data_IF_109826347076
#
_entry.id   IF_109826347076
#
_cell.length_a   1.000
_cell.length_b   1.000
_cell.length_c   1.000
_cell.angle_alpha   90.00
_cell.angle_beta   90.00
_cell.angle_gamma   90.00
#
_symmetry.space_group_name_H-M   'P 1'
#
loop_
_entity.id
_entity.type
_entity.pdbx_description
1 polymer ?
#
# COMPACT_ATOMS: atom_id res chain seq x y z
N UNK A 1 -32.87 2.97 -5.45
CA UNK A 1 -31.39 1.66 -5.00
C UNK A 1 -30.43 2.81 -4.03
N UNK A 2 -29.58 2.37 -3.47
CA UNK A 2 -28.59 3.21 -2.90
C UNK A 2 -27.46 2.33 -3.67
N UNK A 3 -26.76 4.08 -3.33
CA UNK A 3 -25.33 4.29 -4.20
C UNK A 3 -24.38 4.66 -3.42
N UNK A 4 -23.18 3.73 -3.23
CA UNK A 4 -22.21 4.66 -2.97
C UNK A 4 -20.92 4.30 -3.67
N UNK A 5 -20.18 5.54 -3.66
CA UNK A 5 -18.84 5.84 -4.36
C UNK A 5 -17.60 5.10 -3.81
N UNK A 6 -16.83 4.83 -4.10
CA UNK A 6 -15.15 4.25 -3.39
C UNK A 6 -14.20 4.85 -4.45
N UNK A 7 -13.86 5.73 -3.59
CA UNK A 7 -12.45 6.49 -4.87
C UNK A 7 -11.45 5.71 -3.98
N UNK A 8 -10.89 4.68 -5.09
CA UNK A 8 -9.35 4.20 -4.67
C UNK A 8 -8.27 4.69 -6.02
N UNK A 9 -7.45 5.31 -5.02
CA UNK A 9 -5.93 5.91 -5.53
C UNK A 9 -4.74 5.24 -4.95
N UNK A 10 -4.42 4.74 -6.08
CA UNK A 10 -2.92 4.38 -5.81
C UNK A 10 -1.87 5.10 -6.35
N UNK A 11 -0.86 4.97 -6.63
CA UNK A 11 0.68 5.45 -6.47
C UNK A 11 1.04 6.15 -7.81
N UNK A 12 -0.06 5.44 -9.03
CA UNK A 12 -0.09 5.51 -10.69
C UNK A 12 -1.06 6.14 -11.16
N UNK A 13 -2.41 5.81 -10.58
CA UNK A 13 -3.41 6.19 -11.14
C UNK A 13 -4.41 6.02 -9.92
N UNK A 14 -5.93 6.92 -10.46
CA UNK A 14 -7.04 7.15 -9.26
C UNK A 14 -8.44 6.64 -10.29
N UNK A 15 -9.10 5.73 -9.21
CA UNK A 15 -10.43 5.89 -9.96
C UNK A 15 -11.65 5.83 -8.86
N UNK A 16 -13.04 6.49 -9.38
CA UNK A 16 -14.11 6.30 -8.62
C UNK A 16 -15.09 5.00 -9.39
N UNK A 17 -15.09 4.54 -8.29
CA UNK A 17 -16.35 3.24 -8.57
C UNK A 17 -17.48 3.47 -8.12
N UNK A 18 -18.69 3.57 -8.71
CA UNK A 18 -20.20 3.58 -8.09
C UNK A 18 -20.24 2.10 -7.62
N UNK A 19 -20.97 1.92 -6.35
CA UNK A 19 -21.26 0.47 -5.91
C UNK A 19 -22.47 0.85 -5.86
N UNK A 20 -23.56 -0.61 -5.58
CA UNK A 20 -25.07 -0.61 -5.22
C UNK A 20 -25.08 -2.09 -5.00
N UNK A 21 -26.32 -2.44 -4.57
CA UNK A 21 -26.56 -4.21 -3.75
C UNK A 21 -27.79 -4.48 -5.08
N UNK A 22 -27.57 -5.55 -5.90
CA UNK A 22 -28.27 -5.85 -6.65
C UNK A 22 -28.44 -7.75 -6.52
N UNK A 23 -29.69 -8.03 -6.18
CA UNK A 23 -30.09 -9.41 -6.18
C UNK A 23 -29.14 -10.21 -5.33
N UNK A 24 -28.60 -9.60 -3.96
CA UNK A 24 -27.77 -10.13 -2.65
C UNK A 24 -26.26 -9.69 -3.03
N UNK A 25 -26.31 -8.98 -4.40
CA UNK A 25 -24.66 -9.58 -5.03
C UNK A 25 -24.13 -8.18 -5.05
N UNK A 26 -22.78 -7.25 -5.06
CA UNK A 26 -22.71 -5.84 -4.79
C UNK A 26 -21.89 -5.99 -6.59
N UNK A 27 -22.63 -5.12 -7.24
CA UNK A 27 -22.69 -4.71 -8.53
C UNK A 27 -21.54 -3.13 -8.70
N UNK A 28 -21.06 -3.43 -9.78
CA UNK A 28 -19.71 -2.14 -9.85
C UNK A 28 -19.91 -1.60 -10.85
N UNK A 29 -20.26 -0.15 -10.59
CA UNK A 29 -19.37 0.38 -12.60
C UNK A 29 -18.63 1.44 -12.33
N UNK A 30 -17.63 1.57 -12.79
CA UNK A 30 -16.47 2.50 -12.49
C UNK A 30 -17.13 3.85 -13.68
N UNK A 31 -16.25 4.87 -13.17
CA UNK A 31 -17.29 6.49 -13.30
C UNK A 31 -16.22 7.03 -13.78
N UNK A 32 -15.05 7.37 -13.47
CA UNK A 32 -13.88 7.88 -13.38
C UNK A 32 -12.52 7.48 -13.24
N UNK A 33 -11.50 7.92 -13.75
CA UNK A 33 -10.29 7.14 -14.08
C UNK A 33 -9.57 8.31 -14.26
N UNK A 34 -8.62 8.71 -13.87
CA UNK A 34 -7.28 9.51 -13.77
C UNK A 34 -5.82 9.38 -13.50
N UNK A 35 -5.04 9.68 -13.89
CA UNK A 35 -3.41 9.46 -13.59
C UNK A 35 -3.07 10.13 -12.68
N UNK A 36 -1.84 9.25 -11.78
CA UNK A 36 -1.51 10.25 -10.54
C UNK A 36 0.08 9.62 -11.23
N UNK A 37 0.57 10.45 -10.26
CA UNK A 37 2.01 10.05 -10.11
C UNK A 37 3.11 11.17 -9.39
N UNK A 38 4.06 10.97 -8.70
CA UNK A 38 5.45 12.16 -8.22
C UNK A 38 5.69 12.48 -9.15
N UNK A 39 5.84 14.44 -8.77
CA UNK A 39 6.93 14.72 -9.60
C UNK A 39 8.40 15.00 -8.78
N UNK A 40 8.91 15.77 -10.14
CA UNK A 40 10.36 16.17 -9.40
C UNK A 40 10.30 17.45 -9.17
N UNK A 41 10.47 18.07 -8.03
CA UNK A 41 10.94 18.87 -7.29
C UNK A 41 11.62 19.57 -6.94
N UNK A 42 12.81 20.46 -7.12
CA UNK A 42 13.66 21.42 -6.48
C UNK A 42 14.38 20.08 -5.64
N UNK A 43 15.09 19.17 -6.51
CA UNK A 43 15.51 17.62 -6.24
C UNK A 43 14.68 16.79 -5.36
N UNK A 44 13.98 17.11 -5.38
CA UNK A 44 12.95 15.78 -4.36
C UNK A 44 12.00 15.28 -5.05
N UNK A 45 11.31 14.60 -4.86
CA UNK A 45 9.86 13.36 -5.14
C UNK A 45 8.80 14.26 -4.21
N UNK A 46 7.76 14.64 -4.99
CA UNK A 46 6.36 15.13 -4.38
C UNK A 46 5.51 14.81 -5.10
N UNK A 47 3.85 14.92 -4.30
CA UNK A 47 2.60 14.83 -4.60
C UNK A 47 2.06 16.23 -4.62
N UNK A 48 1.39 15.57 -5.88
CA UNK A 48 0.42 17.23 -6.10
C UNK A 48 -0.52 17.03 -5.81
N UNK A 49 -0.40 17.72 -4.34
CA UNK A 49 -1.99 17.35 -3.76
C UNK A 49 -3.24 18.53 -4.24
N UNK A 50 -3.14 19.33 -4.93
CA UNK A 50 -3.90 20.08 -5.57
C UNK A 50 -4.55 19.32 -6.75
N UNK A 51 -3.59 18.46 -7.84
CA UNK A 51 -4.26 17.93 -8.71
C UNK A 51 -5.09 16.29 -8.07
N UNK A 52 -4.67 15.89 -7.13
CA UNK A 52 -5.32 15.03 -6.33
C UNK A 52 -6.97 15.75 -5.73
N UNK A 53 -6.80 16.66 -5.06
CA UNK A 53 -8.00 17.01 -4.70
C UNK A 53 -8.91 17.47 -5.53
N UNK A 54 -8.36 17.97 -6.61
CA UNK A 54 -9.12 18.73 -7.83
C UNK A 54 -10.19 17.36 -8.76
N UNK A 55 -9.09 16.45 -8.91
CA UNK A 55 -9.34 14.60 -9.39
C UNK A 55 -10.53 14.23 -8.61
N UNK A 56 -10.62 14.05 -7.27
CA UNK A 56 -11.51 13.65 -6.18
C UNK A 56 -12.69 14.27 -6.45
N UNK A 57 -12.78 16.04 -6.97
CA UNK A 57 -14.21 16.47 -6.85
C UNK A 57 -14.88 16.45 -7.84
N UNK A 58 -13.72 16.26 -9.14
CA UNK A 58 -14.08 16.02 -10.52
C UNK A 58 -15.10 14.70 -10.73
N UNK A 59 -14.34 13.37 -9.87
CA UNK A 59 -15.09 12.17 -9.76
C UNK A 59 -16.12 12.19 -9.17
N UNK A 60 -16.12 12.90 -7.90
CA UNK A 60 -17.62 12.93 -7.55
C UNK A 60 -18.53 13.61 -8.37
N UNK A 61 -18.03 14.31 -8.99
CA UNK A 61 -19.43 15.88 -9.87
C UNK A 61 -19.82 14.60 -11.10
N UNK A 62 -19.04 13.67 -11.69
CA UNK A 62 -19.25 12.85 -12.78
C UNK A 62 -20.32 11.64 -12.31
N UNK A 63 -19.76 11.37 -11.50
CA UNK A 63 -21.19 10.19 -9.93
C UNK A 63 -22.39 11.15 -9.98
N UNK A 64 -22.41 12.17 -9.65
CA UNK A 64 -23.57 12.70 -8.72
C UNK A 64 -24.65 13.14 -10.21
N UNK A 65 -24.63 13.25 -11.51
CA UNK A 65 -24.76 13.56 -12.90
C UNK A 65 -26.39 12.06 -12.93
N UNK A 66 -25.26 10.73 -12.42
CA UNK A 66 -26.10 9.69 -12.64
C UNK A 66 -27.01 8.93 -11.74
N UNK A 67 -26.62 9.02 -10.13
CA UNK A 67 -26.44 8.36 -9.16
C UNK A 67 -26.83 9.52 -7.57
N UNK A 68 -27.80 8.96 -7.11
CA UNK A 68 -27.67 9.60 -6.11
C UNK A 68 -27.25 9.06 -4.99
N UNK A 69 -26.32 9.84 -4.63
CA UNK A 69 -24.69 8.71 -3.94
C UNK A 69 -25.44 9.19 -2.74
N UNK A 70 -24.99 8.15 -1.54
CA UNK A 70 -25.73 7.43 -0.36
C UNK A 70 -23.93 8.32 0.72
N UNK A 71 -23.39 7.79 0.10
CA UNK A 71 -21.38 7.92 0.69
C UNK A 71 -20.20 7.73 -0.28
N UNK A 72 -19.86 8.33 0.33
CA UNK A 72 -18.27 8.50 -0.23
C UNK A 72 -17.42 8.16 0.24
N UNK A 73 -16.20 7.54 0.02
CA UNK A 73 -15.31 6.84 0.75
C UNK A 73 -13.99 6.87 -0.32
N UNK A 74 -12.70 7.62 0.72
CA UNK A 74 -11.52 7.56 0.09
C UNK A 74 -10.33 6.69 0.28
N UNK A 75 -9.90 5.64 -0.41
CA UNK A 75 -8.61 5.10 0.23
C UNK A 75 -7.37 5.25 -0.57
N UNK A 76 -6.07 5.30 -0.21
CA UNK A 76 -4.95 5.62 -1.11
C UNK A 76 -3.76 4.39 -0.53
N UNK A 77 -2.74 5.00 -0.95
CA UNK A 77 -1.32 3.98 -0.68
C UNK A 77 -0.90 4.82 0.79
N UNK A 78 -0.71 4.22 1.82
CA UNK A 78 -0.39 4.54 3.35
C UNK A 78 1.41 5.52 2.91
N UNK A 79 1.98 5.41 4.39
CA UNK A 79 2.99 5.95 4.64
C UNK A 79 2.70 7.47 4.64
N UNK A 80 2.20 7.92 3.87
CA UNK A 80 2.59 9.67 2.97
C UNK A 80 1.58 10.36 3.45
N UNK A 81 1.97 12.22 4.26
CA UNK A 81 0.74 12.94 4.63
C UNK A 81 1.24 13.95 4.40
N UNK A 82 0.05 14.76 4.55
CA UNK A 82 0.23 16.60 4.45
C UNK A 82 0.42 16.92 5.50
N UNK A 83 1.25 17.68 5.89
CA UNK A 83 1.49 19.02 7.43
C UNK A 83 0.61 19.78 6.94
N UNK A 84 0.00 20.40 8.11
CA UNK A 84 -1.09 21.61 8.23
C UNK A 84 -0.65 22.59 8.69
N UNK A 85 -1.05 23.74 8.45
CA UNK A 85 -0.71 25.13 9.27
C UNK A 85 -2.29 25.46 9.41
N UNK A 86 -3.09 25.32 10.48
CA UNK A 86 -4.68 25.44 10.69
C UNK A 86 -5.32 24.87 9.31
N UNK A 87 -5.87 25.67 8.46
CA UNK A 87 -6.21 25.05 7.24
C UNK A 87 -5.78 25.02 6.04
N UNK A 88 -4.05 25.54 5.86
CA UNK A 88 -3.36 25.54 5.18
C UNK A 88 -2.61 24.51 5.04
N UNK A 89 -2.27 23.61 3.75
CA UNK A 89 -1.47 22.51 3.71
C UNK A 89 0.17 23.39 3.47
N UNK A 90 1.25 22.83 4.49
CA UNK A 90 2.60 22.81 4.41
C UNK A 90 3.06 22.70 3.12
N UNK A 91 3.82 23.01 1.84
CA UNK A 91 4.19 22.19 0.85
C UNK A 91 5.56 22.62 1.10
N UNK A 92 6.55 21.51 0.66
CA UNK A 92 6.23 20.73 -0.35
C UNK A 92 5.21 19.30 0.52
N UNK A 93 4.64 18.37 -0.26
CA UNK A 93 3.86 16.70 0.39
C UNK A 93 5.09 15.86 -0.35
N UNK A 94 5.99 15.57 -0.05
CA UNK A 94 6.86 14.59 0.07
C UNK A 94 6.09 13.07 -0.60
N UNK A 95 6.73 12.43 -1.26
CA UNK A 95 6.38 10.83 -1.68
C UNK A 95 7.22 10.20 -0.77
N UNK A 96 7.22 9.08 -0.39
CA UNK A 96 7.70 8.01 0.02
C UNK A 96 8.86 7.37 -0.56
N UNK A 97 8.69 7.58 -2.06
CA UNK A 97 9.90 7.25 -2.46
C UNK A 97 11.24 8.67 -2.87
N UNK A 98 11.23 9.63 -2.01
CA UNK A 98 11.90 10.56 -2.26
C UNK A 98 13.14 10.29 -0.75
N UNK A 99 14.56 10.26 -1.18
CA UNK A 99 15.46 10.13 -0.62
C UNK A 99 15.74 10.83 0.79
N UNK A 100 14.95 11.52 1.44
CA UNK A 100 15.15 12.92 2.51
C UNK A 100 15.20 11.98 3.42
N UNK A 101 14.63 11.35 3.89
CA UNK A 101 14.83 9.82 4.55
C UNK A 101 15.69 9.08 5.06
N UNK A 102 16.84 8.60 4.21
CA UNK A 102 17.47 8.06 4.49
C UNK A 102 19.11 8.43 5.34
N UNK A 103 19.32 9.61 5.27
CA UNK A 103 19.91 10.66 6.08
C UNK A 103 19.69 10.70 7.68
N UNK A 104 18.45 10.26 8.12
CA UNK A 104 18.07 10.13 9.51
C UNK A 104 17.38 8.92 10.17
N UNK A 105 17.23 7.61 9.45
CA UNK A 105 17.57 6.36 9.54
C UNK A 105 18.34 6.17 11.04
N UNK A 106 19.71 6.22 11.00
CA UNK A 106 20.25 5.79 11.94
C UNK A 106 20.34 6.85 13.07
N UNK A 107 19.61 8.18 12.87
CA UNK A 107 19.57 8.98 14.09
C UNK A 107 18.52 8.82 14.67
N UNK A 108 17.64 8.48 14.20
CA UNK A 108 15.95 7.65 14.91
C UNK A 108 16.32 6.22 15.77
N UNK A 109 17.38 5.58 14.95
CA UNK A 109 17.59 4.41 15.78
C UNK A 109 18.71 4.59 16.53
N UNK A 110 19.43 5.43 16.53
CA UNK A 110 20.19 5.55 18.06
C UNK A 110 19.25 6.47 19.37
N UNK A 111 18.17 6.64 18.71
CA UNK A 111 17.36 7.66 19.93
C UNK A 111 16.22 6.37 21.18
N UNK A 112 16.08 5.58 19.60
CA UNK A 112 15.42 4.23 20.01
C UNK A 112 15.51 3.37 18.98
N UNK A 113 16.12 2.50 19.59
CA UNK A 113 16.07 1.15 18.38
C UNK A 113 15.34 0.65 17.80
N UNK A 114 15.65 -0.05 16.36
CA UNK A 114 14.49 -0.55 15.92
C UNK A 114 14.16 -1.64 16.91
N UNK A 115 14.62 -2.77 16.92
CA UNK A 115 14.13 -3.51 18.10
C UNK A 115 13.08 -3.20 18.93
N UNK A 116 13.61 -2.20 19.73
CA UNK A 116 12.54 -1.30 20.40
C UNK A 116 11.35 -0.87 20.04
N UNK A 117 11.00 -0.16 18.51
CA UNK A 117 10.35 0.53 17.67
C UNK A 117 9.51 -0.73 16.99
N UNK A 118 9.81 -1.85 16.88
CA UNK A 118 9.19 -2.84 16.15
C UNK A 118 8.48 -3.56 17.38
N UNK A 119 9.48 -3.73 18.70
CA UNK A 119 8.39 -4.18 19.90
C UNK A 119 6.94 -3.43 20.47
N UNK A 120 7.04 -2.82 20.42
CA UNK A 120 6.18 -1.65 20.64
C UNK A 120 4.97 -1.94 19.53
N UNK A 121 5.60 -1.23 18.07
CA UNK A 121 4.53 -1.36 17.01
C UNK A 121 4.29 -2.25 16.05
N UNK A 122 5.15 -3.04 16.17
CA UNK A 122 4.86 -4.31 14.94
C UNK A 122 5.04 -3.88 13.51
N UNK A 123 5.73 -2.59 13.45
CA UNK A 123 5.42 -2.28 11.82
C UNK A 123 7.10 -2.67 11.45
N UNK A 124 6.63 -3.29 10.60
CA UNK A 124 7.77 -3.87 9.46
C UNK A 124 8.46 -2.47 9.13
N UNK A 125 9.99 -2.24 9.64
CA UNK A 125 11.04 -1.32 8.52
C UNK A 125 10.58 -1.39 7.06
N UNK A 126 11.08 0.14 6.84
CA UNK A 126 11.06 0.50 5.15
C UNK A 126 11.51 1.73 5.70
N UNK A 127 12.31 2.73 5.16
CA UNK A 127 13.30 3.63 5.20
C UNK A 127 12.31 4.70 4.54
N UNK A 128 10.90 4.40 4.77
CA UNK A 128 10.31 5.82 3.59
C UNK A 128 8.78 5.63 5.16
N UNK A 129 8.56 4.76 6.17
CA UNK A 129 7.90 4.71 6.76
C UNK A 129 7.73 6.12 7.19
N UNK A 130 6.27 6.79 7.78
CA UNK A 130 6.18 7.93 8.25
C UNK A 130 7.20 8.77 9.58
N UNK A 131 7.14 8.01 10.38
CA UNK A 131 8.26 8.11 11.49
C UNK A 131 9.54 8.58 11.07
N UNK A 132 10.18 7.90 10.06
CA UNK A 132 11.62 8.77 9.60
C UNK A 132 11.19 10.33 8.75
N UNK A 133 9.67 9.98 7.49
CA UNK A 133 9.45 10.98 7.83
C UNK A 133 9.37 12.32 7.99
N UNK A 134 8.60 11.72 9.31
CA UNK A 134 8.11 12.93 10.34
C UNK A 134 9.30 13.31 10.95
N UNK A 135 10.60 12.64 11.48
CA UNK A 135 12.04 13.10 12.07
C UNK A 135 12.45 13.67 11.04
N UNK A 136 12.38 13.51 9.43
CA UNK A 136 13.44 14.28 8.91
C UNK A 136 12.73 16.40 8.13
N UNK A 137 11.20 15.85 8.57
CA UNK A 137 10.73 17.64 8.65
C UNK A 137 10.81 17.65 10.11
N UNK A 138 11.39 17.65 10.82
CA UNK A 138 11.71 18.32 12.14
C UNK A 138 12.92 18.65 12.25
N UNK A 139 13.63 17.90 11.43
CA UNK A 139 15.01 18.31 11.43
C UNK A 139 15.06 19.50 10.01
N UNK A 140 14.03 19.87 9.42
CA UNK A 140 14.26 20.87 8.54
C UNK A 140 13.36 21.51 9.03
N UNK A 141 12.77 21.97 10.39
CA UNK A 141 11.93 22.63 10.89
C UNK A 141 10.65 23.24 10.73
N UNK A 142 9.87 21.81 9.37
CA UNK A 142 8.69 22.29 9.08
C UNK A 142 7.71 21.66 10.10
N UNK A 143 8.11 21.02 11.14
CA UNK A 143 7.04 20.94 12.59
C UNK A 143 6.93 22.23 13.30
N UNK A 144 7.66 23.17 13.25
CA UNK A 144 7.50 24.59 13.69
C UNK A 144 5.92 25.23 14.19
N UNK A 145 5.91 25.20 12.56
CA UNK A 145 4.42 25.75 11.87
C UNK A 145 3.53 24.74 12.12
N UNK A 146 3.65 23.55 11.98
CA UNK A 146 2.73 22.23 11.80
C UNK A 146 1.44 22.26 13.22
N UNK A 147 0.55 22.60 12.87
CA UNK A 147 -0.64 22.33 13.79
C UNK A 147 -1.37 20.94 13.51
N UNK A 148 -1.32 19.94 12.43
CA UNK A 148 -1.69 19.03 12.66
C UNK A 148 -0.95 18.23 11.47
N UNK A 149 -0.89 16.87 10.96
CA UNK A 149 -1.02 16.15 9.72
C UNK A 149 -1.88 15.14 9.61
N UNK A 150 -2.16 14.84 8.64
CA UNK A 150 -3.22 14.38 7.59
C UNK A 150 -2.80 13.42 6.71
N UNK A 151 -2.90 11.90 6.90
CA UNK A 151 -2.35 11.04 5.95
C UNK A 151 -3.03 11.58 4.68
N UNK A 152 -2.77 11.11 3.67
CA UNK A 152 -2.92 11.29 2.33
C UNK A 152 -4.92 11.44 2.21
N UNK A 153 -5.52 10.52 2.36
CA UNK A 153 -6.73 10.17 1.77
C UNK A 153 -7.56 11.13 3.58
N UNK A 154 -7.22 10.91 4.63
CA UNK A 154 -7.29 12.14 5.54
C UNK A 154 -7.74 13.49 4.88
N UNK A 155 -6.78 13.41 4.12
CA UNK A 155 -6.61 15.29 3.93
C UNK A 155 -7.53 15.48 2.66
N UNK A 156 -7.67 14.88 2.13
CA UNK A 156 -9.00 14.78 0.83
C UNK A 156 -9.99 14.68 1.22
N UNK A 157 -10.29 13.73 2.88
CA UNK A 157 -11.74 13.92 3.03
C UNK A 157 -12.23 15.10 3.86
N UNK A 158 -10.87 15.56 4.02
CA UNK A 158 -10.76 16.88 4.59
C UNK A 158 -11.33 18.07 3.76
N UNK A 159 -10.86 18.11 2.73
CA UNK A 159 -11.21 19.27 1.64
C UNK A 159 -12.43 19.15 1.05
N UNK A 160 -13.17 17.84 1.43
CA UNK A 160 -14.11 18.05 0.73
C UNK A 160 -15.29 18.31 2.07
N UNK A 161 -15.26 18.15 3.50
CA UNK A 161 -16.12 18.14 4.86
C UNK A 161 -15.58 19.15 5.41
N UNK A 162 -14.16 19.95 5.59
CA UNK A 162 -13.86 20.37 6.48
C UNK A 162 -14.14 20.29 8.00
N UNK A 163 -13.70 18.74 8.11
CA UNK A 163 -13.28 17.82 9.41
C UNK A 163 -12.19 16.99 9.01
N UNK A 164 -11.48 17.57 10.16
CA UNK A 164 -10.55 16.26 10.34
C UNK A 164 -10.56 15.39 10.98
N UNK A 165 -10.02 13.99 10.15
CA UNK A 165 -10.28 12.29 11.46
C UNK A 165 -8.63 12.02 10.21
N UNK A 166 -8.17 11.54 11.85
CA UNK A 166 -7.21 10.16 11.36
C UNK A 166 -7.57 8.96 11.49
N UNK A 167 -7.42 8.42 10.53
CA UNK A 167 -8.43 6.59 9.92
C UNK A 167 -6.95 5.43 11.15
N UNK A 168 -7.41 4.97 11.57
CA UNK A 168 -6.59 3.85 12.27
C UNK A 168 -5.86 3.01 11.40
N UNK A 169 -6.37 2.53 10.39
CA UNK A 169 -5.55 1.66 9.44
C UNK A 169 -4.63 2.25 8.21
N UNK A 170 -4.67 3.06 8.32
CA UNK A 170 -3.80 4.14 7.92
C UNK A 170 -2.63 4.76 8.41
N UNK A 171 -2.88 4.88 9.58
CA UNK A 171 -2.06 5.54 10.78
C UNK A 171 -1.20 4.30 11.13
N UNK A 172 -1.53 2.90 11.58
CA UNK A 172 -0.89 1.74 11.48
C UNK A 172 0.34 1.55 10.31
N UNK A 173 0.57 2.37 9.26
CA UNK A 173 1.54 2.30 8.48
C UNK A 173 2.61 3.47 9.01
N UNK A 174 2.32 4.24 9.85
CA UNK A 174 3.05 4.89 10.45
C UNK A 174 4.83 4.85 11.08
N UNK A 175 4.40 3.36 11.56
CA UNK A 175 5.34 2.66 12.84
C UNK A 175 5.28 3.53 13.87
N UNK A 176 4.19 4.47 14.29
CA UNK A 176 4.29 4.99 15.54
C UNK A 176 2.62 4.49 16.35
N UNK A 177 2.30 3.58 15.79
CA UNK A 177 0.88 3.01 16.40
C UNK A 177 1.58 1.93 17.65
N UNK A 178 1.13 2.06 19.11
CA UNK A 178 1.07 1.18 20.15
C UNK A 178 0.14 0.26 20.08
N UNK A 179 0.53 -0.81 19.66
CA UNK A 179 -0.03 -2.28 19.28
C UNK A 179 -1.08 -2.90 20.59
N UNK A 180 -0.81 -2.34 21.43
CA UNK A 180 -1.44 -2.91 22.62
C UNK A 180 -2.52 -1.78 22.84
N UNK A 181 -2.45 -0.69 22.83
CA UNK A 181 -3.24 0.50 22.61
C UNK A 181 -4.01 0.79 21.63
N UNK A 182 -3.47 0.26 20.44
CA UNK A 182 -4.14 0.68 19.11
C UNK A 182 -4.30 2.31 18.92
N UNK A 183 -3.33 3.14 19.79
CA UNK A 183 -3.24 4.88 19.69
C UNK A 183 -1.17 4.98 19.23
N UNK A 184 -1.17 6.23 19.09
CA UNK A 184 0.28 6.85 19.37
C UNK A 184 0.52 6.58 20.02
N UNK A 185 1.75 6.02 19.84
CA UNK A 185 2.92 5.86 21.02
C UNK A 185 3.61 7.13 21.29
N UNK A 186 3.41 7.21 22.77
CA UNK A 186 3.67 9.06 23.19
C UNK A 186 5.54 8.25 23.70
N UNK A 187 5.84 6.77 23.73
CA UNK A 187 7.40 6.92 24.35
C UNK A 187 8.08 7.65 22.79
N UNK A 188 7.97 6.86 21.82
CA UNK A 188 8.11 7.34 20.67
C UNK A 188 8.06 8.85 20.26
N UNK A 189 6.79 9.34 20.45
CA UNK A 189 6.89 10.09 20.06
C UNK A 189 7.82 11.37 20.95
N UNK A 190 7.97 11.01 22.48
CA UNK A 190 9.02 12.17 22.83
C UNK A 190 10.09 11.85 22.62
N UNK A 191 10.73 10.42 22.72
CA UNK A 191 12.42 10.05 21.99
C UNK A 191 12.64 10.68 21.30
N UNK A 192 11.61 10.65 20.25
CA UNK A 192 11.79 11.53 18.83
C UNK A 192 11.89 12.88 19.02
N UNK A 193 11.11 13.54 19.94
CA UNK A 193 11.11 14.84 20.31
C UNK A 193 9.74 15.58 19.14
N UNK A 194 9.10 14.91 18.85
CA UNK A 194 7.86 15.13 18.46
C UNK A 194 6.77 15.93 18.66
N UNK A 195 6.23 16.92 17.69
CA UNK A 195 5.25 17.99 18.53
C UNK A 195 3.81 16.98 19.01
N UNK A 196 3.75 16.93 20.43
CA UNK A 196 2.76 15.54 20.30
C UNK A 196 1.44 16.84 20.13
N UNK A 197 1.23 17.76 19.89
CA UNK A 197 -0.17 18.00 19.63
C UNK A 197 -0.84 17.62 17.91
N UNK A 198 0.61 16.86 17.63
CA UNK A 198 0.26 16.82 15.99
C UNK A 198 -0.81 15.43 16.21
N UNK A 199 -0.79 14.37 17.08
CA UNK A 199 -0.44 13.24 17.49
C UNK A 199 -2.26 12.62 18.17
N UNK A 200 -3.27 13.05 17.85
CA UNK A 200 -4.59 12.93 17.88
C UNK A 200 -5.22 11.76 18.21
N UNK A 201 -6.37 11.57 18.76
CA UNK A 201 -7.35 10.54 18.84
C UNK A 201 -7.53 9.63 17.79
N UNK A 202 -7.28 8.37 17.09
CA UNK A 202 -7.84 7.79 15.99
C UNK A 202 -9.38 7.80 16.11
N UNK A 203 -9.43 7.55 14.57
CA UNK A 203 -11.38 6.92 14.14
C UNK A 203 -10.90 6.03 13.43
N UNK A 204 -11.83 5.26 13.31
CA UNK A 204 -12.25 3.78 13.09
C UNK A 204 -12.89 3.90 11.21
N UNK A 205 -12.54 3.19 10.71
CA UNK A 205 -13.50 2.97 9.57
C UNK A 205 -15.15 2.73 10.15
N UNK A 206 -16.21 3.12 9.21
CA UNK A 206 -17.63 3.23 9.00
C UNK A 206 -17.82 4.55 10.00
N UNK A 207 -17.12 5.30 10.43
CA UNK A 207 -17.35 6.68 11.28
C UNK A 207 -17.17 7.36 10.05
N UNK A 208 -18.00 8.34 10.17
CA UNK A 208 -19.19 9.62 9.13
C UNK A 208 -17.62 10.92 9.71
N UNK A 209 -17.27 11.43 8.93
CA UNK A 209 -16.81 12.58 8.55
C UNK A 209 -17.22 13.87 8.44
N UNK A 210 -17.99 13.49 7.79
CA UNK A 210 -19.16 14.94 7.23
C UNK A 210 -20.16 14.64 5.67
N UNK A 211 -19.84 15.91 5.39
CA UNK A 211 -21.45 15.58 4.08
C UNK A 211 -20.58 16.77 3.06
N UNK A 212 -20.90 16.05 1.81
CA UNK A 212 -20.19 16.61 0.54
C UNK A 212 -21.30 16.52 -0.62
N UNK A 213 -21.86 17.59 -0.96
CA UNK A 213 -22.80 17.39 -1.85
C UNK A 213 -24.25 16.72 -1.72
N UNK A 214 -24.50 16.45 -0.82
CA UNK A 214 -25.38 15.65 0.29
C UNK A 214 -25.24 13.96 0.29
N UNK A 215 -24.21 14.26 -0.42
CA UNK A 215 -23.41 12.12 0.38
C UNK A 215 -22.92 12.75 1.50
N UNK A 216 -23.09 11.49 2.49
CA UNK A 216 -21.49 11.10 3.60
C UNK A 216 -20.38 11.03 3.13
N UNK A 217 -19.68 11.63 3.77
CA UNK A 217 -18.22 11.06 3.81
C UNK A 217 -17.76 10.39 4.70
N UNK A 218 -17.49 9.10 4.55
CA UNK A 218 -17.36 8.00 5.56
C UNK A 218 -15.88 7.31 5.62
N UNK A 219 -15.11 6.79 6.27
CA UNK A 219 -13.88 6.34 6.60
C UNK A 219 -14.54 5.05 6.26
N UNK A 220 -13.54 4.58 5.28
CA UNK A 220 -13.29 2.95 5.07
C UNK A 220 -11.97 2.02 5.52
N UNK A 221 -11.35 1.36 5.80
CA UNK A 221 -10.05 1.13 5.50
C UNK A 221 -9.36 2.30 4.43
N UNK A 222 -8.54 3.22 5.26
CA UNK A 222 -7.52 4.23 4.53
C UNK A 222 -6.98 3.29 3.69
N UNK A 223 -5.72 2.79 4.34
CA UNK A 223 -5.26 2.12 3.61
C UNK A 223 -5.38 0.91 2.39
N UNK A 224 -5.05 1.55 1.17
CA UNK A 224 -5.60 0.60 0.10
C UNK A 224 -5.24 -0.75 0.31
N UNK A 225 -4.51 -0.89 0.72
CA UNK A 225 -4.12 -2.78 1.11
C UNK A 225 -4.95 -3.17 2.43
N UNK A 226 -6.12 -2.15 3.16
CA UNK A 226 -6.79 -2.24 4.07
C UNK A 226 -8.21 -2.64 3.32
N UNK A 227 -8.53 -1.92 2.62
CA UNK A 227 -9.36 -2.20 2.11
C UNK A 227 -9.63 -3.33 0.78
N UNK A 228 -8.31 -3.64 0.22
CA UNK A 228 -8.17 -4.65 -0.47
C UNK A 228 -8.60 -6.22 0.23
N UNK A 229 -7.97 -6.05 1.52
CA UNK A 229 -7.96 -7.65 2.45
C UNK A 229 -9.53 -7.46 2.58
N UNK A 230 -10.45 -6.09 3.04
CA UNK A 230 -11.87 -6.52 2.88
C UNK A 230 -12.16 -6.88 1.69
N UNK A 231 -11.64 -6.70 0.93
CA UNK A 231 -12.91 -7.03 -0.66
C UNK A 231 -12.40 -8.35 -0.79
N UNK A 232 -11.59 -9.23 -0.31
CA UNK A 232 -11.47 -10.92 -0.41
C UNK A 232 -12.18 -11.34 -0.31
N UNK A 233 -13.07 -12.09 -0.82
CA UNK A 233 -13.89 -13.31 -0.26
C UNK A 233 -13.45 -14.39 0.53
N UNK A 234 -12.42 -14.57 1.27
CA UNK A 234 -11.71 -15.51 2.51
C UNK A 234 -12.72 -16.03 3.09
N UNK A 235 -12.81 -17.24 3.33
CA UNK A 235 -13.83 -18.05 4.37
C UNK A 235 -13.35 -17.82 5.59
N UNK A 236 -12.09 -17.88 5.60
CA UNK A 236 -11.39 -18.21 6.84
C UNK A 236 -9.82 -17.09 7.36
N UNK A 237 -9.01 -17.26 7.52
CA UNK A 237 -7.31 -16.91 7.67
C UNK A 237 -6.56 -17.24 6.52
N UNK A 238 -6.71 -17.51 5.82
CA UNK A 238 -6.09 -18.10 4.35
C UNK A 238 -5.28 -17.13 4.39
N UNK A 239 -4.02 -17.09 3.67
CA UNK A 239 -2.67 -16.24 3.34
C UNK A 239 -3.66 -15.43 2.03
N UNK A 240 -3.39 -14.00 1.71
CA UNK A 240 -3.36 -13.47 0.65
C UNK A 240 -2.28 -12.92 0.15
N UNK A 241 -2.06 -12.38 -0.97
CA UNK A 241 -1.33 -11.31 -1.75
C UNK A 241 -1.83 -10.17 -2.25
N UNK A 242 -2.12 -8.97 -2.37
CA UNK A 242 -2.32 -8.05 -2.81
C UNK A 242 -1.23 -7.28 -3.64
N UNK A 243 -1.37 -7.89 -5.10
CA UNK A 243 -0.51 -7.63 -6.01
C UNK A 243 -0.25 -7.09 -6.64
N UNK A 244 0.35 -5.67 -6.30
CA UNK A 244 0.16 -4.22 -7.31
C UNK A 244 2.00 -3.84 -7.51
N UNK A 245 2.13 -2.79 -7.87
CA UNK A 245 3.45 -2.24 -7.75
C UNK A 245 4.44 -2.58 -6.71
N UNK A 246 3.91 -2.91 -5.37
CA UNK A 246 4.51 -4.07 -4.23
C UNK A 246 3.56 -5.41 -4.26
N UNK A 247 3.90 -6.40 -3.75
CA UNK A 247 3.30 -7.29 -3.30
C UNK A 247 3.16 -7.43 -1.74
N UNK A 248 2.16 -7.43 -1.60
CA UNK A 248 1.76 -7.25 0.49
C UNK A 248 1.13 -8.58 0.44
N UNK A 249 1.81 -9.92 1.30
CA UNK A 249 1.62 -11.21 1.74
C UNK A 249 1.43 -10.93 2.73
N UNK A 250 0.21 -11.30 3.63
CA UNK A 250 0.04 -11.76 4.71
C UNK A 250 -1.09 -12.57 4.80
N UNK A 251 -1.62 -12.66 6.32
CA UNK A 251 -3.35 -13.01 7.41
C UNK A 251 -3.54 -12.44 8.15
N UNK A 252 -5.27 -12.51 8.05
CA UNK A 252 -5.85 -12.33 9.07
C UNK A 252 -5.28 -12.57 11.03
N UNK A 253 -4.88 -11.69 11.73
CA UNK A 253 -4.55 -12.53 13.15
C UNK A 253 -5.71 -11.49 14.07
N UNK A 254 -6.20 -12.75 15.43
CA UNK A 254 -6.46 -11.68 16.27
C UNK A 254 -6.19 -10.81 16.95
N UNK A 255 -4.37 -10.45 16.89
CA UNK A 255 -3.78 -10.13 17.69
C UNK A 255 -2.08 -9.61 16.94
N UNK A 256 -1.53 -8.97 17.44
CA UNK A 256 -0.25 -8.35 16.72
C UNK A 256 0.54 -9.70 17.15
N UNK A 257 1.68 -9.88 15.92
CA UNK A 257 3.04 -11.03 16.40
C UNK A 257 4.16 -9.84 16.33
N UNK A 258 4.62 -9.41 17.62
CA UNK A 258 5.80 -9.02 17.62
C UNK A 258 6.97 -9.59 18.12
N UNK A 259 6.57 -10.94 17.89
CA UNK A 259 7.25 -11.81 18.51
C UNK A 259 9.06 -11.71 17.76
N UNK A 260 10.31 -12.22 18.26
CA UNK A 260 11.73 -12.24 17.59
C UNK A 260 11.46 -12.80 16.36
N UNK A 261 10.89 -14.07 15.68
CA UNK A 261 10.80 -14.35 14.62
C UNK A 261 10.07 -13.61 13.65
N UNK A 262 9.07 -12.84 14.11
CA UNK A 262 8.40 -11.76 13.31
C UNK A 262 9.13 -10.41 12.84
N UNK A 263 9.69 -10.16 13.79
CA UNK A 263 11.03 -8.70 14.38
C UNK A 263 12.05 -9.49 13.22
N UNK A 264 12.72 -10.63 13.11
CA UNK A 264 13.90 -11.21 12.18
C UNK A 264 13.17 -11.25 10.69
N UNK A 265 12.13 -11.67 10.14
CA UNK A 265 11.74 -11.82 9.30
C UNK A 265 10.84 -10.82 8.37
N UNK A 266 10.77 -9.35 9.48
CA UNK A 266 11.06 -8.06 9.17
C UNK A 266 8.56 -7.99 8.65
N UNK A 267 7.88 -8.59 9.23
CA UNK A 267 6.43 -8.96 9.14
C UNK A 267 6.05 -7.25 9.88
N UNK A 268 4.99 -7.02 9.54
CA UNK A 268 4.64 -5.75 9.96
C UNK A 268 2.97 -6.02 10.35
N UNK A 269 2.64 -5.45 11.21
CA UNK A 269 1.06 -5.74 11.93
C UNK A 269 0.44 -4.25 11.46
N UNK A 270 -0.59 -4.47 10.93
CA UNK A 270 -1.39 -3.04 10.34
C UNK A 270 -2.71 -3.67 10.17
N UNK A 271 -3.30 -2.42 11.25
CA UNK A 271 -4.86 -2.44 11.20
C UNK A 271 -5.65 -3.00 9.89
N UNK A 272 -6.77 -3.54 10.84
CA UNK A 272 -8.09 -4.18 9.97
C UNK A 272 -9.33 -3.96 10.48
N UNK A 273 -10.02 -4.17 10.13
CA UNK A 273 -11.30 -4.31 10.71
C UNK A 273 -11.83 -5.16 11.84
N UNK A 274 -11.29 -4.78 13.24
CA UNK A 274 -11.70 -5.56 13.94
C UNK A 274 -10.26 -7.07 14.13
N UNK A 275 -9.46 -6.76 13.31
CA UNK A 275 -8.82 -7.51 13.19
C UNK A 275 -7.37 -7.07 12.86
N UNK A 276 -6.10 -7.62 13.55
CA UNK A 276 -4.94 -7.29 12.88
C UNK A 276 -4.64 -7.81 11.30
N UNK A 277 -3.82 -7.47 10.36
CA UNK A 277 -2.99 -7.99 9.04
C UNK A 277 -1.33 -7.70 9.20
N UNK A 278 -1.24 -8.98 9.75
CA UNK A 278 0.19 -9.36 9.93
C UNK A 278 0.96 -9.64 8.31
N UNK A 279 1.47 -8.73 7.78
CA UNK A 279 2.02 -9.27 6.91
C UNK A 279 3.37 -8.83 6.31
N UNK A 280 3.66 -8.84 4.96
CA UNK A 280 4.90 -8.34 4.91
C UNK A 280 5.33 -7.71 3.26
N UNK A 281 5.42 -6.73 3.00
CA UNK A 281 5.90 -5.80 1.74
C UNK A 281 7.18 -6.36 1.17
N UNK A 282 6.83 -7.12 0.13
CA UNK A 282 7.90 -7.52 -0.42
C UNK A 282 7.71 -7.02 -2.26
N UNK A 283 8.76 -7.49 -2.73
CA UNK A 283 8.64 -6.63 -4.56
C UNK A 283 7.74 -7.36 -5.27
N UNK A 284 7.02 -6.58 -5.42
CA UNK A 284 5.89 -6.81 -6.85
C UNK A 284 6.09 -6.74 -8.05
N UNK A 285 4.69 -5.94 -8.71
CA UNK A 285 5.11 -5.91 -10.40
C UNK A 285 5.49 -5.11 -10.85
N UNK A 286 6.57 -3.69 -10.22
CA UNK A 286 7.22 -2.83 -9.98
C UNK A 286 8.24 -3.31 -10.92
N UNK A 287 9.14 -4.73 -10.77
CA UNK A 287 10.47 -4.78 -11.67
C UNK A 287 9.84 -5.11 -12.80
N UNK A 288 8.81 -6.00 -13.26
CA UNK A 288 8.05 -6.30 -14.41
C UNK A 288 7.69 -4.96 -15.26
N UNK A 289 7.34 -3.87 -14.89
CA UNK A 289 6.69 -2.56 -15.39
C UNK A 289 7.59 -2.15 -16.17
N UNK A 290 9.23 -1.95 -14.93
CA UNK A 290 10.48 -1.34 -15.41
C UNK A 290 10.78 -1.92 -16.34
N UNK A 291 10.69 -3.33 -16.53
CA UNK A 291 11.52 -4.12 -17.77
C UNK A 291 10.28 -4.35 -18.54
N UNK A 292 9.19 -3.62 -18.91
CA UNK A 292 8.77 -3.44 -19.83
C UNK A 292 8.50 -1.84 -20.18
N UNK A 293 8.32 -0.79 -19.88
CA UNK A 293 8.75 -0.23 -19.92
C UNK A 293 10.27 0.36 -20.91
N UNK A 294 11.32 -0.48 -20.28
CA UNK A 294 12.59 -0.79 -20.50
C UNK A 294 12.72 -1.13 -22.42
N UNK A 295 12.17 -2.52 -21.92
CA UNK A 295 12.68 -3.20 -23.39
C UNK A 295 11.24 -3.46 -24.20
N UNK A 296 10.35 -3.24 -23.78
CA UNK A 296 9.11 -3.38 -24.82
C UNK A 296 7.71 -2.51 -24.30
N UNK A 297 7.90 -1.62 -24.57
CA UNK A 297 7.15 -0.49 -24.34
C UNK A 297 5.80 -0.69 -24.95
N UNK A 298 5.79 -0.76 -25.89
CA UNK A 298 4.71 -1.33 -27.13
C UNK A 298 3.96 -2.57 -27.27
N UNK A 299 4.84 -3.51 -26.67
CA UNK A 299 4.02 -4.42 -26.46
C UNK A 299 2.99 -4.97 -25.53
N UNK A 300 1.98 -5.90 -25.64
CA UNK A 300 1.15 -6.40 -25.46
C UNK A 300 1.07 -7.06 -23.86
N UNK A 301 0.69 -6.81 -23.09
CA UNK A 301 1.02 -7.61 -21.84
C UNK A 301 1.00 -8.96 -21.59
N UNK A 302 -0.43 -9.42 -22.57
CA UNK A 302 -0.51 -10.21 -22.57
C UNK A 302 0.30 -11.10 -23.92
N UNK A 303 0.94 -10.88 -24.31
CA UNK A 303 1.82 -11.15 -25.20
C UNK A 303 3.29 -11.38 -24.42
N UNK A 304 3.49 -10.69 -23.86
CA UNK A 304 4.99 -11.01 -22.89
C UNK A 304 4.80 -12.31 -22.18
N UNK A 305 3.66 -12.21 -21.04
CA UNK A 305 3.07 -13.07 -20.41
C UNK A 305 3.75 -14.67 -21.19
N UNK A 306 2.70 -15.00 -22.25
CA UNK A 306 3.17 -15.81 -23.15
C UNK A 306 4.32 -16.19 -23.62
N UNK A 307 5.25 -15.16 -24.20
CA UNK A 307 6.18 -15.30 -24.19
C UNK A 307 7.46 -15.43 -23.54
N UNK A 308 6.95 -14.77 -22.23
CA UNK A 308 7.83 -15.37 -21.29
C UNK A 308 7.61 -16.71 -20.51
N UNK A 309 6.38 -17.37 -20.58
CA UNK A 309 6.45 -18.67 -20.38
C UNK A 309 7.02 -20.06 -21.33
N UNK A 310 7.00 -19.49 -22.55
CA UNK A 310 7.60 -20.19 -23.69
C UNK A 310 9.26 -20.07 -23.66
N UNK A 311 9.71 -19.20 -23.04
CA UNK A 311 11.28 -18.93 -22.76
C UNK A 311 11.65 -19.75 -21.98
N UNK A 312 12.99 -20.97 -22.22
CA UNK A 312 13.70 -21.54 -21.48
C UNK A 312 14.60 -21.10 -20.48
N UNK A 313 14.69 -19.80 -20.14
CA UNK A 313 15.07 -19.07 -19.77
C UNK A 313 15.30 -19.74 -18.22
N UNK A 314 16.03 -20.22 -17.31
CA UNK A 314 16.12 -20.79 -15.91
C UNK A 314 16.51 -20.19 -14.80
N UNK A 315 17.25 -18.42 -14.79
CA UNK A 315 17.90 -17.62 -13.90
C UNK A 315 17.37 -16.85 -13.06
N UNK A 316 17.34 -16.98 -12.05
CA UNK A 316 16.80 -16.29 -10.91
C UNK A 316 17.48 -15.44 -9.72
N UNK A 317 17.29 -14.34 -9.59
CA UNK A 317 17.28 -13.51 -8.65
C UNK A 317 16.75 -13.41 -7.29
N UNK A 318 17.28 -12.59 -6.43
CA UNK A 318 16.28 -11.89 -5.54
C UNK A 318 15.68 -10.73 -5.46
N UNK A 319 14.16 -11.14 -5.96
CA UNK A 319 13.24 -9.97 -6.01
C UNK A 319 13.35 -9.05 -5.20
N UNK A 320 13.48 -8.99 -4.14
CA UNK A 320 13.41 -7.93 -2.83
C UNK A 320 15.26 -7.69 -2.93
N UNK A 321 16.19 -7.63 -3.64
CA UNK A 321 17.40 -6.90 -3.48
C UNK A 321 17.30 -5.52 -3.87
N UNK A 322 18.09 -4.73 -2.75
CA UNK A 322 17.81 -3.13 -2.51
C UNK A 322 18.04 -2.69 -4.15
N UNK A 323 19.62 -3.22 -4.85
CA UNK A 323 19.19 -2.75 -6.20
C UNK A 323 18.74 -2.82 -7.04
N UNK A 324 17.12 -3.24 -6.93
CA UNK A 324 16.06 -3.35 -7.82
C UNK A 324 14.86 -2.24 -7.44
N UNK A 325 15.12 -1.67 -6.29
CA UNK A 325 14.04 -0.99 -5.64
C UNK A 325 14.15 0.69 -6.62
N UNK A 326 15.11 1.35 -7.00
CA UNK A 326 14.72 2.25 -7.70
C UNK A 326 16.37 2.44 -8.72
N UNK A 327 16.54 1.09 -9.29
CA UNK A 327 17.67 1.28 -10.52
C UNK A 327 17.73 2.31 -11.35
N UNK A 328 18.28 3.28 -12.24
CA UNK A 328 18.33 3.97 -13.17
C UNK A 328 18.48 2.96 -14.38
N UNK A 329 18.51 1.67 -14.54
CA UNK A 329 18.06 0.63 -15.43
C UNK A 329 17.78 -0.94 -14.59
N UNK A 330 16.83 -1.24 -15.01
CA UNK A 330 16.41 -2.12 -14.51
C UNK A 330 16.91 -3.22 -15.26
N UNK A 331 16.84 -3.63 -16.58
CA UNK A 331 17.40 -4.66 -17.25
C UNK A 331 19.19 -4.78 -16.59
N UNK A 332 20.41 -3.07 -16.73
CA UNK A 332 21.22 -3.55 -16.32
C UNK A 332 21.61 -4.15 -14.35
N UNK A 333 20.55 -3.98 -13.58
CA UNK A 333 20.73 -4.31 -12.55
C UNK A 333 20.34 -5.75 -12.36
N UNK A 334 19.55 -6.26 -13.43
CA UNK A 334 19.26 -7.71 -13.42
C UNK A 334 20.87 -8.43 -13.89
N UNK A 335 21.19 -7.84 -15.26
CA UNK A 335 22.72 -8.29 -15.76
C UNK A 335 23.85 -8.30 -14.29
N UNK A 336 23.79 -7.05 -13.47
CA UNK A 336 24.44 -6.95 -12.31
C UNK A 336 24.33 -8.42 -11.50
N UNK A 337 23.27 -8.64 -11.53
CA UNK A 337 22.54 -10.08 -10.09
C UNK A 337 22.65 -11.42 -10.47
N UNK A 338 22.82 -11.41 -12.11
CA UNK A 338 22.72 -12.89 -12.45
C UNK A 338 24.20 -13.58 -13.29
N UNK A 339 24.05 -14.63 -13.21
CA UNK A 339 25.64 -14.84 -13.50
C UNK A 339 25.40 -15.42 -15.06
N UNK A 340 24.15 -16.06 -15.43
CA UNK A 340 23.86 -16.13 -17.06
C UNK A 340 22.97 -14.77 -17.44
N UNK A 341 23.55 -14.14 -18.22
CA UNK A 341 22.59 -12.83 -18.70
C UNK A 341 21.23 -13.65 -19.45
N UNK A 342 20.54 -12.76 -19.37
CA UNK A 342 19.22 -13.16 -20.51
C UNK A 342 19.83 -13.06 -21.91
N UNK A 343 19.36 -14.16 -23.07
CA UNK A 343 19.43 -13.77 -23.99
C UNK A 343 18.66 -12.93 -24.88
N UNK A 344 17.11 -12.53 -24.86
CA UNK A 344 16.33 -11.53 -25.30
C UNK A 344 15.37 -11.17 -24.21
N UNK A 345 14.87 -10.33 -24.17
CA UNK A 345 14.04 -9.52 -23.69
C UNK A 345 12.69 -10.60 -22.90
N UNK A 346 12.52 -11.37 -23.41
CA UNK A 346 11.32 -12.38 -22.92
C UNK A 346 12.05 -12.95 -21.32
N UNK A 347 13.34 -13.32 -21.94
CA UNK A 347 14.34 -14.47 -20.74
C UNK A 347 14.40 -13.28 -19.86
N UNK A 348 14.38 -11.89 -19.71
CA UNK A 348 14.21 -11.15 -18.54
C UNK A 348 12.63 -11.03 -17.16
N UNK A 349 11.53 -11.22 -18.25
CA UNK A 349 10.69 -11.53 -17.58
C UNK A 349 10.11 -13.03 -17.04
N UNK A 350 10.61 -13.83 -17.67
CA UNK A 350 10.77 -14.65 -17.37
C UNK A 350 11.31 -15.03 -15.78
N UNK A 351 12.42 -14.61 -15.46
CA UNK A 351 13.37 -14.33 -14.63
C UNK A 351 12.87 -13.51 -13.77
N UNK A 352 12.14 -12.52 -13.80
CA UNK A 352 11.32 -11.86 -12.83
C UNK A 352 9.89 -12.65 -12.45
N UNK A 353 9.77 -13.14 -13.39
CA UNK A 353 8.19 -14.12 -12.12
C UNK A 353 8.45 -15.10 -11.80
N UNK A 354 9.81 -16.12 -11.88
CA UNK A 354 10.56 -16.58 -11.64
C UNK A 354 10.75 -16.58 -10.17
N UNK A 355 11.51 -14.90 -10.13
CA UNK A 355 11.82 -14.95 -8.93
C UNK A 355 11.35 -14.05 -7.90
N UNK A 356 10.04 -13.85 -8.18
CA UNK A 356 8.59 -13.23 -7.88
C UNK A 356 7.99 -14.52 -6.84
N UNK A 357 7.63 -15.98 -7.65
CA UNK A 357 7.37 -16.42 -7.44
C UNK A 357 8.29 -17.21 -6.34
N UNK A 358 9.44 -17.13 -6.09
CA UNK A 358 10.02 -17.83 -4.79
C UNK A 358 10.15 -16.84 -4.15
N UNK A 359 10.15 -15.99 -4.09
CA UNK A 359 10.12 -14.55 -2.98
C UNK A 359 9.02 -14.28 -2.36
N UNK A 360 7.77 -15.30 -2.38
CA UNK A 360 6.66 -15.34 -2.29
C UNK A 360 6.55 -17.35 -1.69
N UNK A 361 7.20 -17.43 -2.14
CA UNK A 361 7.14 -18.58 -1.25
C UNK A 361 7.93 -18.31 -0.10
N UNK A 362 9.47 -17.88 -0.28
CA UNK A 362 9.58 -17.53 1.20
C UNK A 362 9.07 -16.87 2.30
N UNK A 363 8.32 -15.50 1.73
CA UNK A 363 8.00 -15.38 2.73
C UNK A 363 6.25 -16.31 3.22
N UNK A 364 5.50 -16.90 2.23
CA UNK A 364 4.62 -17.65 3.28
C UNK A 364 5.65 -18.88 4.01
N UNK A 365 6.68 -19.37 3.79
CA UNK A 365 7.43 -20.27 4.77
C UNK A 365 7.56 -19.74 6.13
N UNK A 366 8.17 -18.23 5.94
CA UNK A 366 8.11 -17.41 7.03
C UNK A 366 6.82 -17.09 7.82
N UNK A 367 5.83 -17.06 7.05
CA UNK A 367 4.45 -16.59 7.56
C UNK A 367 3.91 -17.55 8.52
N UNK A 368 3.94 -19.09 7.81
CA UNK A 368 3.75 -20.03 8.12
C UNK A 368 4.67 -20.72 9.83
N UNK A 369 5.55 -20.38 9.65
CA UNK A 369 6.77 -20.48 10.94
C UNK A 369 6.31 -19.57 12.33
N UNK A 370 5.76 -18.18 11.57
CA UNK A 370 5.74 -17.00 12.63
C UNK A 370 4.33 -17.13 13.32
N UNK A 371 3.40 -18.09 12.32
CA UNK A 371 1.95 -17.68 13.23
C UNK A 371 1.87 -19.34 13.39
N UNK A 372 2.36 -20.25 13.18
CA UNK A 372 2.53 -21.28 14.04
C UNK A 372 1.50 -22.97 13.05
N UNK A 373 1.68 -22.20 12.10
CA UNK A 373 0.52 -22.62 10.79
C UNK A 373 0.46 -22.89 9.91
N UNK A 374 0.14 -24.15 8.81
CA UNK A 374 -0.04 -24.44 7.78
C UNK A 374 -1.11 -24.15 6.59
N UNK A 375 -1.19 -23.40 5.65
CA UNK A 375 -1.88 -22.93 4.85
C UNK A 375 -2.03 -23.82 3.41
N UNK A 376 -3.13 -24.48 2.82
CA UNK A 376 -3.54 -25.19 1.70
C UNK A 376 -3.53 -23.90 0.47
N UNK A 377 -4.09 -22.96 0.89
CA UNK A 377 -4.57 -21.98 -0.26
C UNK A 377 -4.19 -20.77 0.02
N UNK A 378 -3.93 -19.97 -1.17
CA UNK A 378 -3.63 -18.71 -1.13
C UNK A 378 -4.77 -17.76 -2.11
N UNK A 379 -5.24 -16.82 -1.50
CA UNK A 379 -5.80 -15.97 -2.87
C UNK A 379 -4.66 -14.56 -2.94
N UNK A 380 -4.60 -14.23 -4.48
CA UNK A 380 -4.10 -13.64 -5.10
C UNK A 380 -5.11 -12.26 -5.45
N UNK A 381 -4.84 -10.96 -5.41
CA UNK A 381 -5.77 -9.84 -5.54
C UNK A 381 -5.23 -8.99 -6.00
N UNK A 382 -5.53 -8.07 -7.23
CA UNK A 382 -4.76 -7.11 -7.53
C UNK A 382 -4.65 -6.75 -9.32
N UNK A 383 -3.29 -6.09 -9.37
CA UNK A 383 -3.42 -5.91 -11.05
C UNK A 383 -2.22 -7.20 -11.11
N UNK A 384 -1.34 -8.16 -10.24
CA UNK A 384 -1.11 -9.42 -10.74
C UNK A 384 -1.48 -10.39 -10.72
N UNK A 385 -2.71 -10.16 -10.08
CA UNK A 385 -3.68 -11.90 -10.29
C UNK A 385 -4.16 -11.94 -11.69
N UNK A 386 -4.14 -10.62 -12.72
CA UNK A 386 -4.53 -11.33 -14.20
C UNK A 386 -2.83 -11.81 -15.03
N UNK A 387 -1.86 -12.04 -14.24
CA UNK A 387 -1.06 -12.91 -14.96
C UNK A 387 -0.65 -14.57 -14.82
N UNK A 388 -1.07 -15.01 -15.25
CA UNK A 388 -1.65 -16.37 -15.64
C UNK A 388 -0.33 -17.19 -14.66
N UNK A 389 0.49 -16.55 -15.69
CA UNK A 389 2.21 -17.41 -15.57
C UNK A 389 2.97 -17.49 -14.10
N UNK A 390 2.60 -15.79 -13.65
CA UNK A 390 2.87 -15.87 -12.16
C UNK A 390 2.36 -16.33 -11.09
N UNK A 391 1.25 -16.54 -11.83
CA UNK A 391 -0.15 -17.56 -10.75
C UNK A 391 0.52 -19.26 -10.72
N UNK A 392 0.64 -19.44 -11.89
CA UNK A 392 1.09 -20.65 -11.81
C UNK A 392 2.65 -21.17 -11.52
N UNK A 393 3.23 -20.35 -11.33
CA UNK A 393 4.56 -20.44 -10.87
C UNK A 393 4.62 -20.18 -9.16
N UNK A 394 3.57 -19.10 -8.69
CA UNK A 394 3.10 -19.48 -7.48
C UNK A 394 2.54 -20.50 -6.75
N UNK A 395 1.59 -20.87 -7.13
CA UNK A 395 1.14 -22.21 -6.98
C UNK A 395 2.19 -23.81 -7.02
N UNK A 396 3.23 -23.58 -8.77
CA UNK A 396 4.11 -24.67 -8.31
C UNK A 396 5.21 -24.34 -7.07
N UNK A 397 5.62 -23.26 -6.76
CA UNK A 397 6.88 -22.55 -5.89
C UNK A 397 6.08 -22.92 -4.51
N UNK A 398 4.88 -22.64 -4.05
CA UNK A 398 4.64 -22.70 -2.78
C UNK A 398 3.49 -23.87 -2.53
N UNK A 399 3.54 -25.00 -3.82
CA UNK A 399 2.77 -25.81 -3.56
C UNK A 399 0.99 -26.04 -2.83
N UNK A 400 0.51 -24.64 -2.87
CA UNK A 400 -0.55 -24.43 -2.37
C UNK A 400 -1.67 -24.45 -3.67
N UNK A 401 -2.49 -24.14 -3.31
CA UNK A 401 -4.27 -23.93 -4.51
C UNK A 401 -4.14 -21.92 -4.21
N UNK A 402 -3.70 -21.78 -5.50
CA UNK A 402 -3.24 -20.13 -5.82
C UNK A 402 -5.03 -20.03 -6.08
N UNK A 403 -5.79 -18.95 -5.80
CA UNK A 403 -7.06 -18.63 -5.60
C UNK A 403 -7.17 -17.11 -6.52
N UNK A 404 -6.46 -16.88 -7.84
CA UNK A 404 -5.95 -15.82 -8.04
C UNK A 404 -7.92 -14.72 -8.45
N UNK A 405 -7.86 -13.92 -8.45
CA UNK A 405 -9.26 -13.00 -8.35
C UNK A 405 -8.79 -11.67 -9.00
N UNK A 406 -9.22 -11.59 -10.20
CA UNK A 406 -8.58 -10.28 -10.68
C UNK A 406 -10.48 -9.38 -11.06
N UNK A 407 -10.17 -9.24 -9.53
CA UNK A 407 -11.77 -8.15 -9.15
C UNK A 407 -10.99 -6.75 -8.36
N UNK A 408 -11.48 -6.16 -8.52
CA UNK A 408 -10.99 -4.57 -8.14
C UNK A 408 -11.27 -4.73 -6.49
N UNK A 409 -10.52 -5.31 -5.71
CA UNK A 409 -10.55 -6.00 -4.35
C UNK A 409 -10.57 -4.80 -3.20
N UNK A 410 -9.81 -3.68 -3.56
CA UNK A 410 -9.55 -2.37 -2.73
C UNK A 410 -10.96 -1.31 -2.83
N UNK A 411 -11.66 -1.79 -4.31
CA UNK A 411 -12.69 -0.60 -4.40
C UNK A 411 -13.72 -1.21 -3.68
N UNK A 412 -14.00 -3.17 -3.92
CA UNK A 412 -15.05 -4.21 -3.03
C UNK A 412 -14.71 -3.76 -1.69
N UNK A 413 -14.02 -3.70 -1.08
CA UNK A 413 -13.94 -3.66 0.53
C UNK A 413 -13.84 -2.00 1.00
N UNK A 414 -13.51 -0.90 0.23
CA UNK A 414 -13.97 0.29 0.30
C UNK A 414 -15.41 0.46 0.35
N UNK A 415 -16.52 -0.19 -0.40
CA UNK A 415 -17.68 -0.22 -0.82
C UNK A 415 -18.44 -1.04 0.28
N UNK A 416 -18.05 -1.93 0.99
CA UNK A 416 -18.31 -2.64 2.06
C UNK A 416 -18.37 -2.01 3.40
N UNK A 417 -18.05 -1.31 3.70
CA UNK A 417 -17.91 -0.38 4.54
C UNK A 417 -19.30 0.91 4.44
#
# INVERSE_FOLDING_TARGET
MKYYLAIDIGASSGRHIVGWKEAGEIRTKEVFRFSNGVQKKDGHLVWDIGHLGAKVKEGIDIALKEYDLTSVSIDTWGVDYVLMNGDVPILPVYAYRDDRTKEVIDEVHSLMSFEELYARTGCQFQPFNSIYQLYADKKQGRLEHATDFLMIPEYLMYRLTGNKKKEFTNATTTGMIEHSTLAFDLKIIHALGLPKHLFTKLSHPMETVGEYKGAKVVLCATHDTGSAVEGIPMEGNEPYISSGTWSLLGVKTGAPCTDENSFRSNYSNEGGIGYNRYQKNIMGMWIVNELRRELLPETDFQEIVRKAEESGYDGILNANDPSLLAPVSMKSAFDGLLETKPANAYDYFRCAYRSLALSYKEAIEELERNTGRTYSKLYIVGGGAKNRFLNKLTAEATGKEVIALPIEATALGNLKM
#
